data_IF_643681141481
#
_entry.id   IF_643681141481
#
_cell.length_a   1.000
_cell.length_b   1.000
_cell.length_c   1.000
_cell.angle_alpha   90.00
_cell.angle_beta   90.00
_cell.angle_gamma   90.00
#
_symmetry.space_group_name_H-M   'P 1'
#
loop_
_entity.id
_entity.type
_entity.pdbx_description
1 polymer ?
#
# COMPACT_ATOMS: atom_id res chain seq x y z
N UNK A 1 -25.75 10.52 -3.03
CA UNK A 1 -24.30 10.21 -3.89
C UNK A 1 -22.94 9.82 -3.15
N UNK A 2 -22.67 8.77 -2.42
CA UNK A 2 -21.52 9.33 -1.92
C UNK A 2 -20.37 9.03 -3.15
N UNK A 3 -19.22 9.63 -3.18
CA UNK A 3 -18.13 9.81 -4.08
C UNK A 3 -16.64 10.01 -3.52
N UNK A 4 -16.07 10.05 -4.15
CA UNK A 4 -14.69 9.57 -3.44
C UNK A 4 -14.26 10.97 -2.36
N UNK A 5 -14.42 12.24 -3.06
CA UNK A 5 -14.69 13.05 -2.26
C UNK A 5 -14.96 13.44 -0.95
N UNK A 6 -15.74 12.29 -0.64
CA UNK A 6 -16.91 12.10 0.85
C UNK A 6 -15.45 11.52 1.40
N UNK A 7 -14.35 10.73 0.92
CA UNK A 7 -13.54 9.94 1.92
C UNK A 7 -12.47 10.64 2.63
N UNK A 8 -12.03 10.91 3.45
CA UNK A 8 -11.32 11.55 4.51
C UNK A 8 -9.31 11.03 4.16
N UNK A 9 -9.47 10.26 3.40
CA UNK A 9 -8.13 9.69 2.61
C UNK A 9 -8.16 9.44 1.26
N UNK A 10 -6.80 9.43 0.97
CA UNK A 10 -7.01 9.00 -1.04
C UNK A 10 -6.57 7.15 -0.86
N UNK A 11 -7.56 6.24 -1.73
CA UNK A 11 -7.21 5.08 -1.64
C UNK A 11 -6.59 4.94 -3.01
N UNK A 12 -5.17 3.98 -2.53
CA UNK A 12 -5.01 3.30 -3.65
C UNK A 12 -5.21 2.78 -4.29
N UNK A 13 -6.06 1.95 -4.27
CA UNK A 13 -7.08 0.85 -5.17
C UNK A 13 -7.76 1.79 -6.34
N UNK A 14 -7.96 3.07 -5.96
CA UNK A 14 -8.59 4.13 -7.11
C UNK A 14 -7.91 4.87 -7.73
N UNK A 15 -6.16 4.85 -7.66
CA UNK A 15 -5.29 5.44 -7.75
C UNK A 15 -3.73 4.88 -7.81
N UNK A 16 -4.00 3.44 -9.05
CA UNK A 16 -3.04 2.54 -8.55
C UNK A 16 -1.58 3.14 -9.56
N UNK A 17 -1.70 3.67 -10.15
CA UNK A 17 -0.60 5.00 -11.16
C UNK A 17 -0.18 5.91 -10.09
N UNK A 18 -0.75 6.51 -9.24
CA UNK A 18 -0.34 7.49 -8.17
C UNK A 18 0.58 7.22 -6.95
N UNK A 19 1.98 7.06 -7.50
CA UNK A 19 2.79 6.64 -6.59
C UNK A 19 3.16 6.94 -5.02
N UNK A 20 2.54 8.07 -4.85
CA UNK A 20 2.10 9.24 -4.06
C UNK A 20 1.02 8.75 -3.00
N UNK A 21 0.22 7.48 -3.31
CA UNK A 21 -1.01 7.25 -2.45
C UNK A 21 -0.35 5.87 -1.46
N UNK A 22 -0.74 5.87 -0.37
CA UNK A 22 -0.06 4.93 0.42
C UNK A 22 -1.32 3.76 0.07
N UNK A 23 -0.19 2.65 0.28
CA UNK A 23 -0.47 1.57 0.21
C UNK A 23 -0.60 0.56 1.85
N UNK A 24 -0.06 1.16 2.42
CA UNK A 24 -0.17 1.08 3.95
C UNK A 24 -0.48 1.95 5.03
N UNK A 25 -1.81 2.29 4.89
CA UNK A 25 -2.26 3.09 5.97
C UNK A 25 -2.19 3.62 7.72
N UNK A 26 -1.51 2.33 7.94
CA UNK A 26 -0.59 1.95 9.02
C UNK A 26 0.39 3.10 9.28
N UNK A 27 1.51 2.66 8.37
CA UNK A 27 2.81 3.19 8.51
C UNK A 27 3.02 4.13 7.28
N UNK A 28 2.05 4.55 6.74
CA UNK A 28 2.18 5.46 5.52
C UNK A 28 3.32 5.24 4.23
N UNK A 29 3.24 3.80 4.25
CA UNK A 29 4.17 3.32 2.95
C UNK A 29 3.53 3.32 1.68
N UNK A 30 4.06 4.30 1.02
CA UNK A 30 3.40 4.23 -0.65
C UNK A 30 4.11 3.53 -1.84
N UNK A 31 3.98 3.35 -2.99
CA UNK A 31 4.87 2.57 -3.65
C UNK A 31 5.94 3.26 -4.29
N UNK A 32 6.13 4.02 -3.96
CA UNK A 32 7.79 4.72 -3.94
C UNK A 32 8.49 4.28 -3.22
N UNK A 33 8.48 4.21 -1.55
CA UNK A 33 8.77 3.20 -0.68
C UNK A 33 8.70 2.01 -0.84
N UNK A 34 8.14 1.54 -1.51
CA UNK A 34 8.02 0.00 -1.88
C UNK A 34 9.32 0.13 -3.19
N UNK A 35 9.54 0.45 -4.15
CA UNK A 35 10.17 0.92 -5.04
C UNK A 35 11.82 0.73 -4.71
N UNK A 36 11.95 2.08 -3.59
CA UNK A 36 12.98 2.57 -3.15
C UNK A 36 13.65 1.38 -1.76
N UNK A 37 12.82 0.15 -1.30
CA UNK A 37 13.24 -0.62 -0.51
C UNK A 37 12.43 -2.32 -0.90
N UNK A 38 13.11 -3.08 -1.43
CA UNK A 38 12.71 -4.67 -1.45
C UNK A 38 11.94 -5.10 0.24
N UNK A 39 12.71 -4.71 1.52
CA UNK A 39 12.29 -4.59 2.46
C UNK A 39 11.26 -4.32 3.23
N UNK A 40 10.46 -3.08 2.16
CA UNK A 40 9.52 -2.86 2.83
C UNK A 40 8.46 -3.18 2.85
N UNK A 41 8.19 -4.74 2.65
CA UNK A 41 6.89 -5.67 2.78
C UNK A 41 7.31 -6.42 3.96
N UNK A 42 8.56 -6.74 4.30
CA UNK A 42 8.89 -7.64 5.40
C UNK A 42 8.96 -6.73 6.59
N UNK A 43 9.28 -5.27 6.83
CA UNK A 43 9.59 -4.47 7.75
C UNK A 43 8.09 -4.54 8.63
N UNK A 44 7.17 -3.94 7.33
CA UNK A 44 5.89 -4.10 7.65
C UNK A 44 5.00 -5.31 8.29
N UNK A 45 5.55 -6.88 7.85
CA UNK A 45 5.18 -7.87 8.76
C UNK A 45 5.61 -8.12 9.85
N UNK A 46 6.75 -7.70 10.56
CA UNK A 46 7.26 -7.14 11.55
C UNK A 46 6.37 -6.58 12.53
N UNK A 47 6.01 -5.34 11.98
CA UNK A 47 5.16 -4.48 12.65
C UNK A 47 3.52 -4.81 13.34
N UNK A 48 3.10 -6.06 11.98
CA UNK A 48 1.85 -6.16 11.78
C UNK A 48 2.06 -7.34 12.96
N UNK A 49 2.88 -8.56 13.32
CA UNK A 49 2.92 -9.42 13.92
C UNK A 49 3.05 -8.90 15.19
N UNK A 50 3.92 -7.68 15.48
CA UNK A 50 4.10 -7.13 16.90
C UNK A 50 2.76 -6.19 17.39
N UNK A 51 1.57 -6.47 16.29
CA UNK A 51 0.24 -5.62 16.67
C UNK A 51 0.53 -4.17 16.75
N UNK A 52 1.54 -3.60 15.99
CA UNK A 52 1.44 -2.10 15.72
C UNK A 52 0.67 -1.81 15.02
N UNK A 53 -0.18 -2.49 13.57
CA UNK A 53 -1.09 -1.54 13.47
C UNK A 53 -2.66 -2.04 13.73
N UNK A 54 -3.71 -1.15 12.96
CA UNK A 54 -4.93 -0.99 13.30
C UNK A 54 -5.83 -1.39 11.83
N UNK A 55 -5.41 -1.86 10.98
CA UNK A 55 -5.99 -2.29 9.38
C UNK A 55 -7.32 -2.35 9.19
N UNK A 56 -7.64 -2.61 10.19
CA UNK A 56 -9.92 -2.31 10.50
C UNK A 56 -10.01 -1.29 10.87
N UNK A 57 -9.08 -0.46 10.79
CA UNK A 57 -9.60 1.08 11.22
C UNK A 57 -9.03 2.01 10.24
N UNK A 58 -7.78 1.73 9.81
CA UNK A 58 -6.80 2.78 9.03
C UNK A 58 -6.87 2.57 8.00
N UNK A 59 -6.81 1.23 7.49
CA UNK A 59 -7.37 0.72 5.86
C UNK A 59 -9.08 0.78 5.87
N UNK A 60 -9.11 1.83 4.77
CA UNK A 60 -10.52 2.08 4.55
C UNK A 60 -11.07 0.58 3.67
N UNK A 61 -10.28 -0.42 3.40
CA UNK A 61 -10.74 -1.93 2.48
C UNK A 61 -10.97 -2.33 3.85
N UNK A 62 -10.48 -2.37 5.29
CA UNK A 62 -10.87 -2.98 6.38
C UNK A 62 -10.24 -4.43 6.35
N UNK A 63 -9.04 -4.34 5.88
CA UNK A 63 -7.97 -5.58 5.71
C UNK A 63 -6.76 -5.36 6.15
N UNK A 64 -5.84 -6.34 5.95
CA UNK A 64 -4.02 -6.12 6.42
C UNK A 64 -3.66 -5.59 5.08
N UNK A 65 -3.15 -4.46 4.51
CA UNK A 65 -2.06 -4.03 3.67
C UNK A 65 -1.01 -4.64 3.00
N UNK A 66 -0.88 -5.98 3.78
CA UNK A 66 0.78 -7.00 3.01
C UNK A 66 -0.36 -7.03 1.64
N UNK A 67 -1.34 -7.77 1.62
CA UNK A 67 -1.52 -8.70 -0.02
C UNK A 67 -1.65 -7.42 -1.36
N UNK A 68 -2.31 -6.19 -0.53
CA UNK A 68 -1.74 -4.53 -1.74
C UNK A 68 -0.51 -4.42 -1.93
N UNK A 69 0.38 -4.78 -0.43
CA UNK A 69 1.87 -4.23 -1.15
C UNK A 69 2.86 -5.52 -1.79
N UNK A 70 1.82 -6.71 -1.95
CA UNK A 70 2.62 -8.05 -2.44
C UNK A 70 2.73 -7.59 -3.77
N UNK A 71 1.27 -7.17 -4.57
CA UNK A 71 0.11 -6.97 -5.54
C UNK A 71 1.79 -5.68 -6.16
N UNK A 72 1.75 -4.53 -5.31
CA UNK A 72 2.49 -3.42 -5.65
C UNK A 72 4.16 -3.81 -6.11
N UNK A 73 4.52 -4.70 -5.17
CA UNK A 73 6.09 -5.20 -5.84
C UNK A 73 5.91 -5.58 -7.29
N UNK A 74 4.48 -6.80 -7.57
CA UNK A 74 4.87 -7.87 -8.24
C UNK A 74 4.51 -6.55 -10.02
N UNK A 75 3.94 -5.85 -9.63
CA UNK A 75 3.48 -4.59 -10.57
C UNK A 75 4.90 -3.61 -10.92
N UNK A 76 5.17 -3.26 -9.97
CA UNK A 76 7.23 -2.72 -10.03
C UNK A 76 7.62 -3.86 -11.11
N UNK A 77 7.97 -5.06 -10.43
CA UNK A 77 8.76 -5.79 -11.11
C UNK A 77 8.62 -6.02 -12.71
N UNK A 78 7.34 -6.38 -13.21
CA UNK A 78 6.73 -5.81 -14.32
C UNK A 78 7.17 -4.93 -15.32
N UNK A 79 7.28 -3.94 -14.74
CA UNK A 79 7.39 -2.18 -15.20
C UNK A 79 9.11 -2.52 -15.79
N UNK A 80 9.99 -2.83 -14.74
CA UNK A 80 11.40 -3.21 -14.83
C UNK A 80 11.36 -4.16 -16.05
N UNK A 81 10.69 -5.58 -16.04
CA UNK A 81 10.95 -6.55 -16.83
C UNK A 81 10.60 -5.39 -18.68
N UNK A 82 9.45 -4.69 -18.38
CA UNK A 82 8.59 -4.60 -20.03
C UNK A 82 9.27 -3.54 -20.74
N UNK A 83 10.53 -2.71 -20.00
CA UNK A 83 11.06 -1.89 -20.25
C UNK A 83 12.99 -2.11 -20.64
N UNK A 84 12.67 -3.72 -20.77
CA UNK A 84 13.91 -4.27 -21.35
C UNK A 84 14.01 -4.73 -22.67
#
# INVERSE_FOLDING_TARGET
>A
MMSETDLSVRVHAKHPDDDTVPVCYCFDYTPADIEASSSTRETIAREVQAGHCACEVRNPKGSCCLGDIARVEQRLRRLVHAEE
#
